data_IF_627656352663
#
_entry.id   IF_627656352663
#
_cell.length_a   1.000
_cell.length_b   1.000
_cell.length_c   1.000
_cell.angle_alpha   90.00
_cell.angle_beta   90.00
_cell.angle_gamma   90.00
#
_symmetry.space_group_name_H-M   'P 1'
#
loop_
_entity.id
_entity.type
_entity.pdbx_description
1 polymer ?
#
# COMPACT_ATOMS: atom_id res chain seq x y z
N UNK A 1 -22.00 -0.66 -6.52
CA UNK A 1 -22.36 -1.17 -5.09
C UNK A 1 -22.98 -2.98 -5.28
N UNK A 2 -23.86 -3.31 -5.95
CA UNK A 2 -24.40 -4.86 -5.90
C UNK A 2 -23.35 -5.75 -6.10
N UNK A 3 -22.68 -5.52 -7.13
CA UNK A 3 -21.57 -6.31 -7.54
C UNK A 3 -21.00 -6.41 -6.63
N UNK A 4 -20.31 -5.58 -5.72
CA UNK A 4 -19.52 -6.07 -4.45
C UNK A 4 -19.81 -6.88 -3.11
N UNK A 5 -21.56 -6.55 -3.11
CA UNK A 5 -22.31 -7.43 -2.45
C UNK A 5 -22.18 -8.98 -2.87
N UNK A 6 -22.82 -8.75 -3.99
CA UNK A 6 -22.64 -10.00 -4.61
C UNK A 6 -21.23 -10.85 -4.72
N UNK A 7 -20.40 -10.34 -5.15
CA UNK A 7 -18.81 -10.79 -4.87
C UNK A 7 -18.35 -11.21 -3.13
N UNK A 8 -18.67 -10.49 -2.49
CA UNK A 8 -18.61 -10.32 -0.91
C UNK A 8 -18.97 -11.83 -0.38
N UNK A 9 -20.85 -12.10 -0.76
CA UNK A 9 -21.51 -13.27 -0.89
C UNK A 9 -20.74 -14.96 -1.11
N UNK A 10 -20.45 -14.94 -2.60
CA UNK A 10 -20.18 -15.87 -2.82
C UNK A 10 -18.72 -16.06 -2.54
N UNK A 11 -17.58 -15.26 -1.94
CA UNK A 11 -16.37 -15.64 -1.21
C UNK A 11 -16.74 -16.41 0.42
N UNK A 12 -17.79 -15.59 0.57
CA UNK A 12 -18.06 -16.11 1.97
C UNK A 12 -18.79 -17.27 1.99
N UNK A 13 -19.30 -17.65 1.25
CA UNK A 13 -19.88 -19.39 0.86
C UNK A 13 -19.29 -20.42 0.55
N UNK A 14 -18.40 -19.56 -0.61
CA UNK A 14 -17.63 -21.02 -0.97
C UNK A 14 -16.35 -20.99 0.15
N UNK A 15 -15.90 -19.59 1.05
CA UNK A 15 -14.59 -20.19 2.01
C UNK A 15 -15.11 -20.97 3.10
N UNK A 16 -16.10 -21.03 3.45
CA UNK A 16 -17.16 -22.24 4.34
C UNK A 16 -17.10 -23.19 4.17
N UNK A 17 -17.71 -23.28 3.05
CA UNK A 17 -17.91 -24.84 2.54
C UNK A 17 -16.78 -25.86 2.04
N UNK A 18 -15.35 -25.36 1.46
CA UNK A 18 -14.60 -25.60 0.92
C UNK A 18 -12.93 -25.19 2.01
N UNK A 19 -12.91 -24.59 2.90
CA UNK A 19 -11.99 -23.87 3.64
C UNK A 19 -11.06 -23.70 2.89
N UNK A 20 -10.78 -22.71 1.91
CA UNK A 20 -9.81 -21.57 1.18
C UNK A 20 -10.01 -20.42 0.86
N UNK A 21 -8.97 -19.91 0.60
CA UNK A 21 -8.72 -18.38 0.48
C UNK A 21 -9.48 -17.61 -0.94
N UNK A 22 -10.11 -17.24 -1.29
CA UNK A 22 -11.03 -17.21 -2.58
C UNK A 22 -10.47 -15.03 -2.57
N UNK A 23 -9.90 -14.74 -3.82
CA UNK A 23 -9.74 -13.12 -4.17
C UNK A 23 -10.84 -13.15 -5.46
N UNK A 24 -11.06 -11.80 -5.52
CA UNK A 24 -12.00 -10.87 -6.66
C UNK A 24 -11.38 -9.76 -6.72
N UNK A 25 -11.29 -9.24 -8.26
CA UNK A 25 -10.85 -8.35 -8.80
C UNK A 25 -12.29 -7.84 -9.32
N UNK A 26 -12.84 -6.15 -9.60
CA UNK A 26 -13.66 -5.94 -10.43
C UNK A 26 -13.33 -5.04 -11.16
N UNK A 27 -13.66 -5.02 -12.82
CA UNK A 27 -12.91 -4.21 -13.41
C UNK A 27 -14.28 -3.24 -13.70
N UNK A 28 -14.39 -2.04 -14.99
CA UNK A 28 -15.69 -1.27 -15.21
C UNK A 28 -16.77 -2.02 -15.75
N UNK A 29 -17.49 -1.21 -15.67
CA UNK A 29 -19.40 -1.71 -16.74
C UNK A 29 -18.46 -1.75 -17.80
N UNK A 30 -18.84 -2.51 -18.79
CA UNK A 30 -18.78 -2.71 -20.15
C UNK A 30 -19.97 -2.96 -20.65
N UNK A 31 -20.38 -1.90 -21.87
CA UNK A 31 -21.54 -2.15 -23.02
C UNK A 31 -21.26 -3.02 -23.94
N UNK A 32 -20.20 -2.99 -24.58
CA UNK A 32 -20.23 -3.67 -25.91
C UNK A 32 -18.96 -4.69 -25.90
N UNK A 33 -18.83 -5.51 -26.90
CA UNK A 33 -17.67 -6.10 -26.90
C UNK A 33 -16.07 -5.88 -26.34
N UNK A 34 -16.01 -4.71 -26.91
CA UNK A 34 -14.22 -3.95 -26.68
C UNK A 34 -14.35 -3.89 -25.09
N UNK A 35 -15.20 -2.55 -24.39
CA UNK A 35 -15.21 -2.72 -23.15
C UNK A 35 -15.23 -3.99 -22.08
N UNK A 36 -16.15 -4.92 -22.33
CA UNK A 36 -16.19 -5.71 -21.75
C UNK A 36 -14.70 -7.13 -21.52
N UNK A 37 -14.18 -6.66 -22.96
CA UNK A 37 -12.63 -7.17 -23.12
C UNK A 37 -11.98 -6.33 -22.23
N UNK A 38 -12.25 -5.24 -21.92
CA UNK A 38 -11.02 -3.95 -21.40
C UNK A 38 -11.20 -4.17 -19.75
N UNK A 39 -13.12 -4.82 -19.36
CA UNK A 39 -12.98 -4.89 -18.04
C UNK A 39 -12.93 -5.98 -17.48
N UNK A 40 -12.76 -7.17 -18.33
CA UNK A 40 -11.94 -8.32 -18.14
C UNK A 40 -10.65 -8.26 -17.78
N UNK A 41 -9.85 -7.57 -18.75
CA UNK A 41 -8.42 -7.24 -17.89
C UNK A 41 -8.27 -6.66 -16.96
N UNK A 42 -9.02 -5.05 -16.22
CA UNK A 42 -8.97 -4.78 -15.55
C UNK A 42 -9.36 -5.44 -14.34
N UNK A 43 -10.54 -6.26 -14.34
CA UNK A 43 -10.96 -7.39 -13.03
C UNK A 43 -9.84 -8.20 -12.69
N UNK A 44 -9.06 -8.51 -13.42
CA UNK A 44 -7.77 -9.50 -13.84
C UNK A 44 -6.97 -8.76 -13.08
N UNK A 45 -6.23 -7.83 -13.30
CA UNK A 45 -5.36 -7.40 -12.90
C UNK A 45 -5.71 -7.01 -11.53
N UNK A 46 -6.74 -6.62 -10.80
CA UNK A 46 -7.43 -6.06 -9.69
C UNK A 46 -7.32 -7.45 -8.63
N UNK A 47 -7.64 -8.50 -9.24
CA UNK A 47 -7.97 -9.58 -8.41
C UNK A 47 -5.99 -10.25 -8.12
N UNK A 48 -5.60 -10.18 -9.00
CA UNK A 48 -3.91 -10.62 -9.10
C UNK A 48 -2.93 -9.87 -7.78
N UNK A 49 -3.39 -8.49 -8.10
CA UNK A 49 -3.19 -7.62 -6.58
C UNK A 49 -4.07 -7.86 -5.24
N UNK A 50 -5.34 -8.03 -5.69
CA UNK A 50 -6.11 -9.05 -4.54
C UNK A 50 -5.35 -10.44 -3.60
N UNK A 51 -4.72 -10.58 -4.40
CA UNK A 51 -3.96 -12.01 -4.39
C UNK A 51 -2.64 -11.73 -3.28
N UNK A 52 -2.40 -10.95 -4.30
CA UNK A 52 -0.68 -10.61 -3.88
C UNK A 52 -0.70 -9.62 -2.40
N UNK A 53 -1.57 -8.17 -2.48
CA UNK A 53 -1.32 -8.13 -1.10
C UNK A 53 -2.18 -8.46 -0.19
N UNK A 54 -3.18 -9.06 0.02
CA UNK A 54 -3.65 -9.78 0.93
C UNK A 54 -4.40 -8.89 1.77
N UNK A 55 -4.14 -7.71 1.55
CA UNK A 55 -5.24 -6.64 2.11
C UNK A 55 -6.80 -6.45 1.91
N UNK A 56 -6.82 -6.61 1.21
CA UNK A 56 -8.61 -6.71 0.76
C UNK A 56 -8.96 -8.02 -0.22
N UNK A 57 -9.84 -8.92 0.36
CA UNK A 57 -10.32 -9.68 -0.79
C UNK A 57 -10.61 -9.45 -1.71
N UNK A 58 -11.44 -8.16 -2.02
CA UNK A 58 -12.01 -7.87 -3.49
C UNK A 58 -11.59 -6.19 -3.30
N UNK A 59 -10.89 -6.18 -4.43
CA UNK A 59 -10.07 -4.80 -5.02
C UNK A 59 -11.16 -4.53 -6.36
N UNK A 60 -11.24 -3.37 -6.25
CA UNK A 60 -11.77 -2.45 -7.96
C UNK A 60 -10.72 -2.03 -8.29
N UNK A 61 -10.89 -2.00 -9.68
CA UNK A 61 -9.79 -1.61 -10.45
C UNK A 61 -9.68 -0.03 -10.61
N UNK A 62 -10.79 0.67 -10.24
CA UNK A 62 -10.83 2.13 -9.95
C UNK A 62 -10.05 2.56 -8.88
N UNK A 63 -10.38 1.88 -7.84
CA UNK A 63 -9.22 1.73 -6.73
C UNK A 63 -7.87 1.47 -6.36
N UNK A 64 -7.27 0.94 -7.55
CA UNK A 64 -5.94 1.00 -7.64
C UNK A 64 -5.09 2.10 -7.95
N UNK A 65 -4.39 3.02 -7.74
CA UNK A 65 -3.66 3.96 -7.88
C UNK A 65 -1.78 3.41 -8.66
N UNK A 66 -1.62 3.61 -7.53
CA UNK A 66 0.13 3.54 -7.42
C UNK A 66 0.44 1.89 -7.59
N UNK A 67 -0.39 1.15 -7.30
CA UNK A 67 -0.11 -0.55 -7.06
C UNK A 67 0.07 -0.77 -8.56
N UNK A 68 -0.33 -0.35 -9.50
CA UNK A 68 -0.64 -0.47 -10.93
C UNK A 68 1.16 0.27 -11.57
N UNK A 69 1.69 1.03 -10.96
CA UNK A 69 3.06 1.35 -11.12
C UNK A 69 3.83 0.51 -10.63
N UNK A 70 3.90 0.03 -9.87
CA UNK A 70 4.71 -0.94 -8.89
C UNK A 70 4.40 -2.33 -9.71
N UNK A 71 3.71 -2.33 -10.23
CA UNK A 71 3.82 -3.86 -10.60
C UNK A 71 4.50 -4.16 -11.65
N UNK A 72 4.69 -2.60 -12.40
CA UNK A 72 5.46 -3.07 -13.95
C UNK A 72 6.92 -2.25 -13.58
N UNK A 73 6.97 -2.71 -12.25
CA UNK A 73 8.72 -2.34 -11.91
C UNK A 73 9.28 -3.14 -11.34
N UNK A 74 10.66 -3.77 -11.64
CA UNK A 74 10.74 -5.04 -11.08
C UNK A 74 11.27 -4.74 -10.30
N UNK A 75 10.99 -6.26 -9.36
CA UNK A 75 11.36 -6.83 -7.98
C UNK A 75 13.05 -5.73 -7.18
N UNK A 76 13.92 -6.17 -8.53
CA UNK A 76 15.27 -5.31 -8.01
C UNK A 76 15.45 -4.31 -8.11
N UNK A 77 14.67 -3.41 -8.93
CA UNK A 77 14.93 -1.99 -8.91
C UNK A 77 13.86 -1.27 -7.55
N UNK A 78 13.02 -2.22 -7.04
CA UNK A 78 11.86 -1.54 -6.05
C UNK A 78 13.06 -1.97 -4.90
N UNK A 79 13.58 -2.89 -4.62
CA UNK A 79 14.43 -3.36 -3.90
C UNK A 79 15.88 -2.59 -3.71
N UNK A 80 16.50 -2.00 -5.09
CA UNK A 80 16.94 -1.04 -4.89
C UNK A 80 17.05 0.30 -4.44
N UNK A 81 15.81 0.99 -4.72
CA UNK A 81 15.38 2.27 -4.43
C UNK A 81 15.15 2.66 -3.03
N UNK A 82 14.56 0.99 -2.44
CA UNK A 82 14.53 1.29 -0.78
C UNK A 82 15.66 1.63 -0.41
N UNK A 83 16.52 0.49 -0.34
CA UNK A 83 17.84 0.50 -0.06
C UNK A 83 18.38 2.34 -0.20
N UNK A 84 18.09 2.86 -1.43
CA UNK A 84 18.78 3.66 -1.92
C UNK A 84 18.43 5.33 -0.45
N UNK A 85 16.73 4.93 -0.25
CA UNK A 85 16.40 5.85 0.34
C UNK A 85 17.01 5.72 1.65
N UNK A 86 16.44 4.53 2.45
CA UNK A 86 16.67 4.37 4.09
C UNK A 86 18.34 4.18 4.17
N UNK A 87 19.14 4.41 2.81
CA UNK A 87 20.36 3.79 3.02
C UNK A 87 20.97 2.44 4.26
N UNK A 88 21.80 2.95 4.65
CA UNK A 88 22.67 1.81 5.68
C UNK A 88 21.98 1.43 7.08
N UNK A 89 20.20 1.78 7.42
CA UNK A 89 19.34 1.43 7.68
C UNK A 89 19.25 -0.18 8.05
N UNK A 90 19.27 -0.50 8.89
CA UNK A 90 19.36 -2.23 9.13
C UNK A 90 17.66 -2.45 9.17
N UNK A 91 17.25 -3.49 8.91
CA UNK A 91 15.54 -3.94 8.44
C UNK A 91 14.65 -3.74 9.72
N UNK A 92 14.85 -3.64 10.57
CA UNK A 92 14.17 -2.91 12.34
C UNK A 92 14.07 -1.79 12.11
N UNK A 93 14.97 -1.25 11.96
CA UNK A 93 14.70 0.33 11.67
C UNK A 93 13.94 0.71 10.03
N UNK A 94 14.26 0.24 9.48
CA UNK A 94 13.24 0.48 8.59
C UNK A 94 12.17 0.27 8.62
N UNK A 95 11.71 -1.06 9.02
CA UNK A 95 10.34 -1.34 9.54
C UNK A 95 9.62 -0.15 10.68
N UNK A 96 10.35 0.48 11.23
CA UNK A 96 10.19 1.31 11.92
C UNK A 96 9.78 2.62 11.79
N UNK A 97 10.66 2.95 10.34
CA UNK A 97 10.59 4.34 9.98
C UNK A 97 9.18 4.10 8.84
N UNK A 98 9.12 3.14 7.88
CA UNK A 98 7.98 2.83 7.18
C UNK A 98 6.68 2.80 8.21
N UNK A 99 6.59 2.17 9.31
CA UNK A 99 5.40 2.19 10.05
C UNK A 99 4.86 4.01 10.85
N UNK A 100 6.41 4.58 11.05
CA UNK A 100 6.35 5.89 11.19
C UNK A 100 5.63 7.07 10.41
N UNK A 101 5.92 6.76 9.17
CA UNK A 101 5.77 6.96 7.59
C UNK A 101 4.69 7.36 7.41
N UNK A 102 3.75 6.10 7.64
CA UNK A 102 2.58 5.38 7.45
C UNK A 102 1.88 5.84 8.04
N UNK A 103 1.84 6.28 9.46
CA UNK A 103 0.89 6.65 10.70
C UNK A 103 0.89 8.21 10.21
N UNK A 104 2.00 9.18 9.92
CA UNK A 104 2.15 10.41 9.66
C UNK A 104 1.70 10.82 8.15
N UNK A 105 1.54 9.84 7.13
CA UNK A 105 0.80 9.92 6.28
C UNK A 105 -0.95 10.15 6.13
N UNK A 106 -1.33 8.83 7.01
CA UNK A 106 -2.55 9.21 7.48
C UNK A 106 -3.27 10.34 7.91
N UNK A 107 -1.97 10.95 8.81
CA UNK A 107 -2.80 12.31 9.43
C UNK A 107 -2.38 12.94 8.95
N UNK A 108 -1.97 13.17 7.51
CA UNK A 108 -1.92 14.10 6.98
C UNK A 108 -0.79 15.17 7.08
N UNK A 109 0.14 13.95 7.49
CA UNK A 109 0.94 15.26 8.40
C UNK A 109 0.91 16.22 9.49
N UNK A 110 -0.42 15.58 10.01
CA UNK A 110 -0.22 16.39 11.54
C UNK A 110 0.31 16.02 12.54
N UNK A 111 1.28 16.15 13.18
CA UNK A 111 2.04 16.33 14.38
C UNK A 111 1.03 15.80 15.78
N UNK A 112 -0.06 16.70 15.58
CA UNK A 112 -0.75 16.32 16.91
C UNK A 112 -1.35 14.53 17.03
N UNK A 113 -2.18 14.99 15.38
CA UNK A 113 -2.94 13.22 15.68
C UNK A 113 -2.00 11.98 15.35
N UNK A 114 -0.90 12.41 14.43
CA UNK A 114 0.16 11.05 14.37
C UNK A 114 0.60 10.60 15.81
N UNK A 115 0.86 11.72 17.04
CA UNK A 115 1.66 11.66 18.58
C UNK A 115 0.32 10.95 19.18
N UNK A 116 -0.96 11.34 18.90
CA UNK A 116 -2.17 10.37 20.05
C UNK A 116 -2.42 8.83 19.16
N UNK A 117 -2.43 8.77 17.96
CA UNK A 117 -2.13 7.48 17.56
C UNK A 117 -0.73 6.86 17.92
N UNK A 118 0.68 7.01 17.67
CA UNK A 118 1.29 6.45 17.85
C UNK A 118 1.30 6.21 20.17
N UNK A 119 0.65 6.87 20.70
CA UNK A 119 0.63 6.90 21.83
C UNK A 119 1.93 7.50 22.57
N UNK A 120 2.49 8.59 22.10
CA UNK A 120 3.66 9.34 22.09
C UNK A 120 3.57 10.79 22.39
N UNK A 121 4.47 11.03 23.18
CA UNK A 121 4.34 12.92 23.15
C UNK A 121 4.54 13.60 21.97
N UNK A 122 4.31 14.88 21.57
CA UNK A 122 4.08 15.30 20.31
C UNK A 122 5.84 15.36 19.91
N UNK A 123 6.26 16.20 21.34
CA UNK A 123 8.44 16.29 21.07
C UNK A 123 8.98 14.90 20.36
N UNK A 124 8.30 13.75 21.40
CA UNK A 124 8.85 12.57 20.57
C UNK A 124 8.90 12.19 19.23
N UNK A 125 7.49 12.53 18.94
CA UNK A 125 7.53 12.36 17.25
C UNK A 125 8.14 13.13 16.27
N UNK A 126 8.12 14.97 17.05
CA UNK A 126 9.15 15.64 16.31
C UNK A 126 10.81 15.36 16.49
N UNK A 127 11.03 14.79 17.60
CA UNK A 127 12.48 13.92 17.50
C UNK A 127 12.92 12.68 16.24
N UNK A 128 11.87 12.08 16.41
CA UNK A 128 11.72 11.00 15.87
C UNK A 128 11.81 10.69 14.22
N UNK A 129 11.10 11.72 13.86
CA UNK A 129 10.74 12.54 12.27
C UNK A 129 12.39 13.31 12.12
N UNK A 130 12.90 14.02 13.07
CA UNK A 130 14.50 14.42 13.19
C UNK A 130 15.21 13.59 12.66
N UNK A 131 15.05 12.44 13.59
CA UNK A 131 16.08 10.80 13.15
C UNK A 131 16.09 10.41 11.84
N UNK A 132 14.83 10.54 11.19
CA UNK A 132 14.51 9.66 9.97
C UNK A 132 15.19 10.49 8.77
N UNK A 133 15.08 12.14 9.50
CA UNK A 133 16.27 13.17 8.24
C UNK A 133 17.61 12.73 8.41
N UNK A 134 17.97 12.78 9.52
CA UNK A 134 19.34 12.95 9.80
C UNK A 134 19.64 11.16 8.95
N UNK A 135 18.88 10.45 9.51
CA UNK A 135 19.29 8.99 8.40
C UNK A 135 19.14 9.12 6.86
N UNK A 136 18.48 9.74 6.03
CA UNK A 136 17.90 9.23 5.27
C UNK A 136 18.28 10.63 4.10
N UNK A 137 18.03 11.78 4.86
CA UNK A 137 18.82 12.88 4.41
C UNK A 137 17.01 13.72 3.86
N UNK A 138 16.24 13.46 4.06
CA UNK A 138 14.94 13.62 3.51
C UNK A 138 14.05 14.16 4.49
N UNK A 139 13.34 15.17 4.94
CA UNK A 139 12.99 15.31 6.08
C UNK A 139 11.11 15.08 5.42
N UNK A 140 10.33 14.59 6.28
CA UNK A 140 8.95 13.85 6.06
C UNK A 140 8.21 14.91 6.27
N UNK A 141 8.17 16.35 6.68
CA UNK A 141 7.75 17.81 7.12
C UNK A 141 7.76 18.43 6.02
N UNK A 142 8.83 18.30 4.70
CA UNK A 142 8.93 19.26 3.41
C UNK A 142 8.14 18.38 2.04
N UNK A 143 7.41 19.04 1.97
CA UNK A 143 6.36 18.38 0.92
C UNK A 143 7.28 17.52 -0.46
N UNK A 144 8.29 18.52 -0.81
CA UNK A 144 9.12 18.01 -1.70
C UNK A 144 10.19 16.80 -1.35
N UNK A 145 10.82 16.83 -0.26
CA UNK A 145 11.38 15.49 0.55
C UNK A 145 10.68 14.38 0.88
N UNK A 146 9.72 14.75 1.20
CA UNK A 146 8.79 13.69 1.80
C UNK A 146 8.17 12.76 0.57
N UNK A 147 8.48 13.10 -1.01
CA UNK A 147 7.22 11.97 -1.60
C UNK A 147 9.08 11.23 -2.07
N UNK A 148 10.28 10.84 -1.95
CA UNK A 148 11.11 10.00 -2.00
C UNK A 148 10.48 8.61 -0.68
N UNK A 149 10.41 9.26 0.48
CA UNK A 149 10.21 8.44 1.18
C UNK A 149 8.55 8.01 1.26
N UNK A 150 8.14 8.62 1.04
CA UNK A 150 6.20 8.04 0.53
C UNK A 150 6.59 6.88 -0.34
N UNK A 151 7.42 6.86 -1.50
CA UNK A 151 7.37 6.05 -2.67
C UNK A 151 8.45 5.19 -2.20
N UNK A 152 9.52 4.98 -1.49
CA UNK A 152 9.85 3.88 -0.61
C UNK A 152 8.90 3.18 0.34
N UNK A 153 8.70 4.11 1.47
CA UNK A 153 7.56 2.93 2.06
C UNK A 153 6.26 2.66 1.02
N UNK A 154 5.72 3.10 0.15
CA UNK A 154 4.55 2.14 -0.45
C UNK A 154 5.17 0.74 -1.43
N UNK A 155 6.54 1.09 -1.96
CA UNK A 155 7.45 -0.35 -2.37
C UNK A 155 7.53 -1.49 -1.14
N UNK A 156 8.22 -0.79 0.21
CA UNK A 156 8.60 -1.62 0.92
C UNK A 156 6.99 -2.35 1.51
N UNK A 157 6.08 -1.85 1.93
CA UNK A 157 5.08 -2.10 2.14
C UNK A 157 4.01 -3.03 0.70
N UNK A 158 4.65 -2.43 -0.35
CA UNK A 158 3.94 -3.72 -1.47
C UNK A 158 4.90 -5.01 -1.37
N UNK A 159 6.34 -4.82 -1.30
CA UNK A 159 7.21 -5.96 -1.30
C UNK A 159 6.86 -6.55 0.05
N UNK A 160 6.53 -6.58 1.14
CA UNK A 160 6.40 -7.25 2.51
C UNK A 160 5.21 -7.75 2.78
N UNK A 161 3.99 -7.01 1.91
CA UNK A 161 2.42 -7.79 2.43
C UNK A 161 2.16 -8.57 1.72
N UNK A 162 3.44 -9.99 1.28
CA UNK A 162 3.48 -11.49 0.56
C UNK A 162 3.72 -12.47 1.88
N UNK A 163 4.33 -12.02 2.90
CA UNK A 163 4.90 -13.01 4.09
C UNK A 163 3.26 -13.05 4.39
#
# INVERSE_FOLDING_TARGET
>A
QEILKYAQEIIYNVEKQYSCQLYAGVGAVGTNRLEIRRSYREADTACNLAMRLKNKKIKVYSDVDIELLLENISKQDRELFVKRIFKDCEEEETVRWVQLLRCYSENNGSITKTAEDLYIHKNTLQYRLSKLKEATGYDPRNIVESIPLYIAMLIYEFDHTTE
#
